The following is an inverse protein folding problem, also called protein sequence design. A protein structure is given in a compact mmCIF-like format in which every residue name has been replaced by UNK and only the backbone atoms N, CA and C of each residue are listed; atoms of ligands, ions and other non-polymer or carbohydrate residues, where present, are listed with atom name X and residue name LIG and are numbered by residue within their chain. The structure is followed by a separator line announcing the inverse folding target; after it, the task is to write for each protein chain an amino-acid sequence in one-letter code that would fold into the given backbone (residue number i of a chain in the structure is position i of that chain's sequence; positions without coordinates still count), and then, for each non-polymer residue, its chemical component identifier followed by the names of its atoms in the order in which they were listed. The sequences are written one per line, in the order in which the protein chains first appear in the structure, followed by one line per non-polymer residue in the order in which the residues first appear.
data_IF_414088332656
#
_entry.id   IF_414088332656
#
_cell.length_a   1.000
_cell.length_b   1.000
_cell.length_c   1.000
_cell.angle_alpha   90.00
_cell.angle_beta   90.00
_cell.angle_gamma   90.00
#
_symmetry.space_group_name_H-M   'P 1'
#
loop_
_entity.id
_entity.type
_entity.pdbx_description
1 polymer ?
#
# COMPACT_ATOMS: atom_id res chain seq x y z
N UNK A 1 -1.94 9.13 28.02
CA UNK A 1 -2.08 7.77 26.25
C UNK A 1 -0.74 7.00 26.56
N UNK A 2 -1.85 6.21 26.65
CA UNK A 2 -1.15 4.65 26.19
C UNK A 2 -0.70 4.57 24.74
N UNK A 3 0.25 3.45 23.68
CA UNK A 3 0.10 3.29 22.49
C UNK A 3 -0.03 1.93 22.81
N UNK A 4 -1.38 1.42 21.50
CA UNK A 4 -1.49 -0.19 21.50
C UNK A 4 -0.40 -0.85 21.32
N UNK A 5 -0.08 -0.54 20.00
CA UNK A 5 0.72 -1.73 19.28
C UNK A 5 1.95 -1.64 19.88
N UNK A 6 2.83 -0.81 20.64
CA UNK A 6 3.57 -1.10 21.92
C UNK A 6 3.23 -1.70 23.36
N UNK A 7 1.72 -1.72 23.31
CA UNK A 7 1.38 -2.10 24.80
C UNK A 7 1.93 -3.55 25.36
N UNK A 8 2.66 -3.94 26.29
CA UNK A 8 2.95 -5.21 27.26
C UNK A 8 1.95 -4.78 28.53
N UNK A 9 1.72 -6.03 29.33
CA UNK A 9 0.70 -6.27 30.56
C UNK A 9 1.73 -5.91 31.52
N UNK A 10 1.89 -4.54 32.37
CA UNK A 10 2.03 -4.13 33.30
C UNK A 10 2.78 -2.66 32.76
N UNK A 11 2.82 -2.42 31.29
CA UNK A 11 2.35 -0.72 31.07
C UNK A 11 1.86 -0.07 32.25
N UNK A 12 2.68 1.26 32.40
CA UNK A 12 2.14 2.17 33.11
C UNK A 12 1.03 3.47 31.81
N UNK A 13 -0.19 3.36 32.12
CA UNK A 13 -1.16 4.08 31.21
C UNK A 13 -1.37 5.22 32.01
N UNK A 14 -1.20 5.97 33.05
CA UNK A 14 -1.44 6.96 34.06
C UNK A 14 -1.18 6.62 35.59
N UNK A 15 -1.53 8.10 35.99
CA UNK A 15 -1.65 8.15 37.81
C UNK A 15 -2.65 8.99 37.79
N UNK A 16 -3.05 8.28 39.27
CA UNK A 16 -3.96 9.78 39.94
C UNK A 16 -3.20 10.05 41.08
N UNK A 17 -3.68 10.98 41.78
CA UNK A 17 -3.00 11.78 43.35
C UNK A 17 -4.92 11.22 44.18
N UNK A 18 -3.91 10.75 45.18
CA UNK A 18 -5.23 10.13 46.62
C UNK A 18 -4.51 10.71 47.48
N UNK A 19 -5.32 11.40 48.84
CA UNK A 19 -4.88 11.43 49.86
C UNK A 19 -5.89 11.39 50.73
N UNK A 20 -5.17 10.95 52.19
CA UNK A 20 -5.86 10.93 53.18
C UNK A 20 -5.74 11.74 53.82
N UNK A 21 -6.58 12.83 54.38
CA UNK A 21 -6.69 14.21 55.42
C UNK A 21 -6.18 13.77 56.81
N UNK A 22 -6.26 12.57 57.14
CA UNK A 22 -5.86 11.95 58.65
C UNK A 22 -4.57 11.51 58.26
N UNK A 23 -4.21 11.26 57.10
CA UNK A 23 -2.91 10.18 56.82
C UNK A 23 -2.76 8.91 56.70
N UNK A 24 -4.25 8.19 57.39
CA UNK A 24 -4.76 6.71 56.78
C UNK A 24 -4.30 5.78 55.49
N UNK A 25 -4.04 4.71 55.93
CA UNK A 25 -4.36 4.02 54.75
C UNK A 25 -5.49 3.90 53.74
N UNK A 26 -5.41 3.89 52.69
CA UNK A 26 -6.43 3.37 51.70
C UNK A 26 -5.96 2.96 50.82
N UNK A 27 -7.29 2.14 49.95
CA UNK A 27 -6.73 0.58 48.77
C UNK A 27 -7.56 2.02 47.71
N UNK A 28 -6.84 1.81 46.29
CA UNK A 28 -7.85 2.02 45.37
C UNK A 28 -8.38 0.40 44.43
N UNK A 29 -9.65 0.80 44.33
CA UNK A 29 -10.35 -0.21 43.52
C UNK A 29 -11.21 0.35 42.07
N UNK A 30 -11.03 -0.23 40.80
CA UNK A 30 -12.02 -0.26 39.81
C UNK A 30 -13.07 -0.96 39.66
N UNK A 31 -14.31 -0.56 38.52
CA UNK A 31 -15.61 -1.60 39.11
C UNK A 31 -15.13 -2.84 38.19
N UNK A 32 -16.00 -4.05 39.06
CA UNK A 32 -15.76 -5.51 39.16
C UNK A 32 -15.46 -5.93 37.51
N UNK A 33 -16.23 -5.39 36.63
CA UNK A 33 -16.34 -5.78 34.93
C UNK A 33 -14.91 -5.33 34.33
N UNK A 34 -13.83 -4.28 35.15
CA UNK A 34 -12.81 -3.86 34.26
C UNK A 34 -11.44 -5.06 34.32
N UNK A 35 -11.12 -5.92 32.91
CA UNK A 35 -10.47 -6.83 33.22
C UNK A 35 -9.08 -5.96 32.48
N UNK A 36 -9.23 -4.63 31.78
CA UNK A 36 -7.81 -4.44 30.53
C UNK A 36 -6.97 -3.40 31.59
N UNK A 37 -7.48 -3.15 32.64
CA UNK A 37 -6.57 -1.72 33.66
C UNK A 37 -6.38 -2.95 35.25
N UNK A 38 -5.59 -2.43 35.77
CA UNK A 38 -5.52 -2.72 36.92
C UNK A 38 -5.14 -1.18 37.58
N UNK A 39 -5.35 -1.07 38.82
CA UNK A 39 -4.83 0.70 40.05
C UNK A 39 -4.02 -0.47 40.77
N UNK A 40 -2.88 0.36 41.11
CA UNK A 40 -1.90 -0.40 42.50
C UNK A 40 -2.79 1.28 43.44
N UNK A 41 -2.40 1.02 45.04
CA UNK A 41 -2.57 1.60 45.91
C UNK A 41 -1.81 3.17 45.76
N UNK A 42 -0.76 2.97 44.83
CA UNK A 42 -0.21 4.30 45.12
C UNK A 42 -1.12 5.49 43.57
N UNK A 43 -1.64 4.76 43.55
CA UNK A 43 -2.63 5.43 42.11
C UNK A 43 -2.26 5.43 40.91
N UNK A 44 -1.22 4.26 40.56
CA UNK A 44 -0.15 3.62 39.16
C UNK A 44 -1.61 2.83 37.89
N UNK A 45 -1.87 3.62 37.42
CA UNK A 45 -2.78 2.41 36.14
C UNK A 45 -1.94 1.97 35.43
N UNK A 46 -1.82 0.64 35.19
CA UNK A 46 -1.43 -0.46 34.58
C UNK A 46 -2.24 -1.12 33.35
N UNK A 47 -1.22 -1.65 32.75
CA UNK A 47 -2.31 -2.73 31.97
C UNK A 47 -2.37 -4.13 32.61
N UNK A 48 -3.55 -4.54 32.34
CA UNK A 48 -4.01 -5.84 32.88
C UNK A 48 -3.79 -6.96 31.89
N UNK A 49 -4.07 -6.65 31.19
CA UNK A 49 -4.78 -7.75 29.87
C UNK A 49 -4.47 -6.79 28.49
N UNK A 50 -3.66 -7.12 27.97
CA UNK A 50 -3.51 -6.82 26.60
C UNK A 50 -4.19 -7.41 25.46
N UNK A 51 -4.58 -8.09 25.65
CA UNK A 51 -5.41 -8.67 24.80
C UNK A 51 -7.03 -8.46 24.94
N UNK A 52 -7.13 -7.83 26.02
CA UNK A 52 -8.49 -7.28 26.37
C UNK A 52 -8.91 -5.82 25.77
N UNK A 53 -7.43 -5.30 25.85
CA UNK A 53 -7.46 -3.53 25.13
C UNK A 53 -7.74 -3.90 23.71
N UNK A 54 -8.54 -2.71 23.59
CA UNK A 54 -9.05 -1.53 22.06
C UNK A 54 -8.87 -0.69 22.24
N UNK A 55 -8.67 -0.10 21.30
CA UNK A 55 -8.35 1.72 20.73
C UNK A 55 -9.88 2.26 21.10
N UNK A 56 -9.59 3.41 22.10
CA UNK A 56 -10.50 3.90 22.47
C UNK A 56 -10.13 5.33 23.49
N UNK A 57 -11.36 5.48 24.43
CA UNK A 57 -11.32 5.81 25.74
C UNK A 57 -12.23 5.25 26.64
N UNK A 58 -11.54 5.17 27.69
CA UNK A 58 -12.22 4.01 28.97
C UNK A 58 -12.49 5.33 29.67
N UNK A 59 -13.43 5.68 30.31
CA UNK A 59 -14.07 6.05 31.49
C UNK A 59 -14.80 5.06 32.32
N UNK A 60 -13.75 5.16 33.66
CA UNK A 60 -13.84 4.54 34.80
C UNK A 60 -14.04 5.84 35.79
N UNK A 61 -14.94 5.29 37.07
CA UNK A 61 -14.84 5.55 38.54
C UNK A 61 -14.02 4.41 39.27
N UNK A 62 -13.07 4.86 39.74
CA UNK A 62 -11.95 4.77 40.56
C UNK A 62 -12.79 4.72 42.18
N UNK A 63 -12.57 4.02 43.28
CA UNK A 63 -13.46 4.63 44.77
C UNK A 63 -12.16 4.04 45.51
N UNK A 64 -11.46 4.87 45.93
CA UNK A 64 -10.52 5.16 47.78
C UNK A 64 -11.43 4.95 48.30
N UNK A 65 -11.14 3.23 49.61
CA UNK A 65 -11.42 3.21 50.57
C UNK A 65 -10.73 3.32 51.66
N UNK A 66 -10.67 4.22 52.74
CA UNK A 66 -9.94 4.04 54.13
C UNK A 66 -10.32 2.46 54.95
N UNK A 67 -9.09 2.83 55.78
CA UNK A 67 -9.18 1.07 56.70
C UNK A 67 -10.22 1.37 57.47
N UNK A 68 -11.02 2.46 57.72
CA UNK A 68 -12.37 2.45 58.54
C UNK A 68 -13.78 2.23 57.58
N UNK A 69 -13.58 2.17 56.87
CA UNK A 69 -14.87 1.76 55.47
C UNK A 69 -15.27 3.63 54.79
N UNK A 70 -14.62 4.56 55.24
CA UNK A 70 -15.18 5.72 54.21
C UNK A 70 -14.46 5.63 53.38
N UNK A 71 -15.35 6.37 52.45
CA UNK A 71 -15.48 6.22 50.60
C UNK A 71 -15.30 7.34 49.83
N UNK A 72 -14.43 7.82 48.85
CA UNK A 72 -14.81 8.51 47.96
C UNK A 72 -14.68 8.09 46.29
N UNK A 73 -15.20 8.52 45.54
CA UNK A 73 -14.68 8.28 43.92
C UNK A 73 -14.71 9.38 43.24
N UNK A 74 -13.63 8.71 42.02
CA UNK A 74 -13.25 10.20 40.88
C UNK A 74 -13.56 9.22 39.82
N UNK A 75 -14.08 10.29 38.92
CA UNK A 75 -14.15 9.87 37.36
C UNK A 75 -12.52 9.65 36.84
N UNK A 76 -12.27 8.77 35.90
CA UNK A 76 -10.88 9.20 35.13
C UNK A 76 -11.33 8.54 33.84
N UNK A 77 -10.55 9.30 33.00
CA UNK A 77 -10.63 8.82 31.31
C UNK A 77 -9.12 8.54 30.89
N UNK A 78 -8.85 7.01 30.37
CA UNK A 78 -7.71 6.47 29.51
C UNK A 78 -8.19 6.65 28.34
N UNK A 79 -6.63 6.97 27.88
CA UNK A 79 -7.22 7.37 26.50
C UNK A 79 -5.83 5.93 25.56
N UNK A 80 -6.38 5.65 24.44
CA UNK A 80 -5.68 3.92 24.45
C UNK A 80 -5.87 4.09 22.21
N UNK A 81 -4.84 4.50 22.19
CA UNK A 81 -4.15 5.24 20.69
C UNK A 81 -3.38 4.39 20.09
N UNK A 82 -3.55 4.29 18.64
CA UNK A 82 -2.28 3.90 18.30
C UNK A 82 -2.19 4.58 16.28
N UNK A 83 -0.24 5.01 16.72
CA UNK A 83 -0.19 5.70 15.38
C UNK A 83 -0.08 4.89 14.04
N UNK A 84 -1.41 5.52 12.69
CA UNK A 84 -1.38 5.05 11.53
C UNK A 84 -0.07 4.37 10.91
N UNK A 85 -0.27 3.80 10.10
CA UNK A 85 0.79 3.37 9.31
C UNK A 85 1.25 4.47 8.40
N UNK A 86 2.34 4.42 8.37
CA UNK A 86 3.31 5.26 7.45
C UNK A 86 4.00 4.83 5.78
N UNK A 87 2.66 4.88 4.51
CA UNK A 87 3.43 4.63 3.73
C UNK A 87 4.45 5.54 2.76
N UNK A 88 5.58 5.14 2.12
CA UNK A 88 6.71 5.77 2.18
C UNK A 88 6.54 6.00 0.54
N UNK A 89 5.87 7.06 0.46
CA UNK A 89 5.99 7.45 -1.17
C UNK A 89 7.28 7.41 -2.11
N UNK A 90 7.33 6.67 -3.30
CA UNK A 90 8.42 6.52 -4.38
C UNK A 90 8.24 8.17 -5.06
N UNK A 91 9.80 8.51 -4.76
CA UNK A 91 9.48 9.73 -5.62
C UNK A 91 9.88 9.37 -7.70
N UNK A 92 9.64 8.56 -7.54
CA UNK A 92 9.27 7.73 -9.18
C UNK A 92 7.98 8.40 -9.82
N UNK A 93 7.90 8.70 -10.39
CA UNK A 93 6.56 8.52 -11.22
C UNK A 93 6.90 7.46 -12.42
N UNK A 94 6.34 6.07 -12.05
CA UNK A 94 5.61 5.19 -12.99
C UNK A 94 5.59 4.94 -14.16
N UNK A 95 5.94 4.36 -15.64
CA UNK A 95 5.64 4.12 -16.92
C UNK A 95 5.03 3.03 -17.23
N UNK A 96 4.07 3.25 -17.81
CA UNK A 96 3.31 1.56 -18.32
C UNK A 96 2.83 1.57 -19.67
N UNK A 97 3.32 0.94 -20.64
CA UNK A 97 2.73 0.63 -22.33
C UNK A 97 1.30 0.72 -22.31
N UNK A 98 0.32 1.57 -22.68
CA UNK A 98 -1.13 1.34 -22.48
C UNK A 98 -1.49 0.28 -23.27
N UNK A 99 -0.73 -1.01 -23.96
CA UNK A 99 -0.81 -1.83 -24.58
C UNK A 99 -0.62 -3.34 -23.75
N UNK A 100 0.01 -3.04 -22.32
CA UNK A 100 -0.09 -3.58 -21.50
C UNK A 100 -0.95 -4.65 -20.83
N UNK A 101 -1.16 -5.73 -20.46
CA UNK A 101 -2.19 -7.00 -20.20
C UNK A 101 -2.20 -7.67 -18.54
N UNK A 102 -3.16 -7.51 -18.37
CA UNK A 102 -3.48 -7.37 -16.78
C UNK A 102 -3.03 -8.68 -16.09
N UNK A 103 -2.66 -8.18 -14.97
CA UNK A 103 -1.61 -8.55 -14.10
C UNK A 103 -0.19 -7.89 -14.54
N UNK A 104 -0.04 -7.40 -15.73
CA UNK A 104 1.28 -6.23 -15.59
C UNK A 104 1.54 -5.95 -14.16
N UNK A 105 2.76 -6.11 -13.73
CA UNK A 105 3.01 -5.21 -11.90
C UNK A 105 3.73 -3.90 -12.72
N UNK A 106 3.48 -3.03 -11.84
CA UNK A 106 3.56 -1.74 -12.28
C UNK A 106 4.87 -0.62 -11.12
N UNK A 107 4.48 -1.44 -9.65
CA UNK A 107 5.26 -0.73 -8.96
C UNK A 107 4.59 -1.79 -7.24
N UNK A 108 5.53 -1.38 -6.66
CA UNK A 108 5.18 -1.98 -5.34
C UNK A 108 5.11 -1.03 -3.80
N UNK A 109 3.98 -0.72 -3.17
CA UNK A 109 3.79 0.03 -1.81
C UNK A 109 4.62 -0.54 -1.05
N UNK A 110 5.27 0.07 -0.01
CA UNK A 110 5.64 0.06 0.99
C UNK A 110 5.16 0.92 2.34
N UNK A 111 4.37 0.33 3.56
CA UNK A 111 4.35 1.03 4.74
C UNK A 111 4.89 0.64 6.27
N UNK A 112 4.81 1.08 7.01
CA UNK A 112 6.09 0.94 8.15
C UNK A 112 4.71 1.26 9.36
N UNK A 113 4.46 0.11 10.23
CA UNK A 113 3.39 0.61 11.26
C UNK A 113 4.62 1.20 12.35
N UNK A 114 4.03 2.50 12.90
CA UNK A 114 5.11 3.46 13.85
C UNK A 114 5.13 2.18 15.46
N UNK A 115 4.18 1.14 15.33
CA UNK A 115 4.56 0.42 16.60
C UNK A 115 4.95 -1.17 16.00
N UNK A 116 5.79 -1.32 15.02
CA UNK A 116 6.67 -2.03 14.47
C UNK A 116 6.03 -3.44 13.92
N UNK A 117 4.61 -3.25 14.01
CA UNK A 117 4.00 -4.41 13.35
C UNK A 117 3.51 -4.33 12.05
N UNK A 118 4.87 -4.07 11.05
CA UNK A 118 4.45 -4.34 9.95
C UNK A 118 4.29 -5.46 9.47
N UNK A 119 4.09 -6.78 9.55
CA UNK A 119 3.69 -7.72 8.86
C UNK A 119 2.14 -7.92 8.94
N UNK A 120 1.57 -6.92 9.37
CA UNK A 120 0.06 -6.86 9.50
C UNK A 120 -0.79 -5.66 8.70
N UNK A 121 0.05 -5.09 8.01
CA UNK A 121 -0.67 -3.79 7.27
C UNK A 121 -1.13 -4.59 6.29
N UNK A 122 -2.33 -4.00 5.48
CA UNK A 122 -3.03 -3.76 4.47
C UNK A 122 -2.89 -2.99 3.64
N UNK A 123 -3.00 -3.12 2.15
CA UNK A 123 -3.17 -1.89 1.07
C UNK A 123 -4.76 -1.94 0.67
N UNK A 124 -5.06 -0.65 0.54
CA UNK A 124 -6.40 -0.20 -0.51
C UNK A 124 -6.27 0.85 -1.26
N UNK A 125 -7.19 0.77 -2.72
CA UNK A 125 -7.28 2.01 -3.13
C UNK A 125 -8.35 2.67 -2.61
N UNK A 126 -8.28 3.93 -2.63
CA UNK A 126 -9.67 5.20 -2.31
C UNK A 126 -10.81 5.17 -3.13
N UNK A 127 -10.46 4.36 -4.62
CA UNK A 127 -11.58 4.36 -5.45
C UNK A 127 -11.29 2.78 -5.92
N UNK A 128 -12.14 3.08 -7.35
CA UNK A 128 -11.85 1.85 -8.26
C UNK A 128 -11.37 2.60 -9.20
N UNK A 129 -10.58 1.70 -9.47
CA UNK A 129 -9.21 2.09 -10.18
C UNK A 129 -8.76 0.65 -10.96
N UNK A 130 -8.60 1.08 -12.96
CA UNK A 130 -8.39 -0.09 -13.62
C UNK A 130 -6.89 -0.90 -13.22
N UNK A 131 -6.29 -0.74 -11.46
CA UNK A 131 -5.34 -1.50 -11.23
C UNK A 131 -6.30 -1.81 -9.77
N UNK A 132 -4.70 -2.86 -9.37
CA UNK A 132 -5.44 -3.74 -8.16
C UNK A 132 -3.97 -3.80 -7.46
N UNK A 133 -4.17 -3.83 -5.74
CA UNK A 133 -3.22 -3.96 -5.41
C UNK A 133 -3.15 -5.31 -4.30
N UNK A 134 -2.12 -6.20 -4.19
CA UNK A 134 -2.66 -7.13 -3.38
C UNK A 134 -1.94 -6.68 -2.00
N UNK A 135 -1.86 -7.56 -1.06
CA UNK A 135 -1.30 -7.80 0.74
C UNK A 135 0.12 -7.67 0.62
N UNK A 136 1.12 -8.08 -0.55
CA UNK A 136 2.42 -7.67 -0.26
C UNK A 136 2.50 -6.31 -0.79
N UNK A 137 1.65 -5.40 -0.80
CA UNK A 137 2.04 -3.72 -1.87
C UNK A 137 1.86 -4.14 -3.11
N UNK A 138 1.99 -5.25 -3.87
CA UNK A 138 2.00 -5.01 -5.49
C UNK A 138 1.30 -4.17 -6.42
N UNK A 139 0.89 -3.16 -6.55
CA UNK A 139 0.26 -2.81 -7.89
C UNK A 139 0.45 -3.83 -9.21
N UNK A 140 -1.05 -3.77 -9.71
CA UNK A 140 -1.14 -4.89 -11.11
C UNK A 140 -1.72 -4.10 -11.65
N UNK A 141 -1.88 -4.18 -13.37
CA UNK A 141 -3.17 -3.81 -13.92
C UNK A 141 -4.40 -4.77 -13.72
N UNK A 142 -5.45 -4.23 -13.67
CA UNK A 142 -6.56 -5.26 -13.27
C UNK A 142 -7.35 -4.90 -14.69
N UNK A 143 -7.68 -4.03 -15.32
CA UNK A 143 -8.65 -4.09 -16.74
C UNK A 143 -7.59 -3.20 -17.60
N UNK A 144 -6.79 -4.13 -18.84
CA UNK A 144 -5.77 -3.72 -19.60
C UNK A 144 -6.57 -2.63 -20.58
N UNK A 145 -7.75 -2.82 -21.30
CA UNK A 145 -8.98 -2.12 -21.94
C UNK A 145 -9.30 -0.68 -21.30
N UNK A 146 -9.10 -0.25 -20.20
CA UNK A 146 -9.22 1.19 -19.51
C UNK A 146 -7.96 1.89 -19.28
N UNK A 147 -7.02 1.38 -20.00
CA UNK A 147 -5.61 2.01 -20.19
C UNK A 147 -5.28 2.64 -21.48
N UNK A 148 -6.22 1.89 -22.49
CA UNK A 148 -5.95 2.50 -24.23
C UNK A 148 -6.61 4.24 -24.02
N UNK A 149 -5.83 5.20 -24.39
CA UNK A 149 -5.99 6.35 -25.14
C UNK A 149 -5.81 7.28 -23.93
N UNK A 150 -5.65 6.82 -22.34
CA UNK A 150 -5.51 7.66 -21.29
C UNK A 150 -3.86 8.19 -21.25
N UNK A 151 -3.58 9.43 -20.60
CA UNK A 151 -2.14 9.48 -20.72
C UNK A 151 -1.23 9.36 -19.25
N UNK A 152 -2.17 9.54 -18.35
CA UNK A 152 -1.37 8.96 -16.86
C UNK A 152 -3.16 8.71 -15.58
N UNK A 153 -2.74 7.98 -14.70
CA UNK A 153 -3.53 7.59 -13.56
C UNK A 153 -2.82 8.21 -12.35
N UNK A 154 -3.60 9.01 -11.18
CA UNK A 154 -3.53 9.74 -10.17
C UNK A 154 -4.06 8.78 -8.73
N UNK A 155 -3.29 7.30 -8.23
CA UNK A 155 -3.65 6.32 -7.18
C UNK A 155 -4.05 6.96 -5.99
N UNK A 156 -4.80 7.01 -5.45
CA UNK A 156 -4.86 6.98 -4.21
C UNK A 156 -4.61 5.85 -3.19
N UNK A 157 -3.44 5.38 -2.62
CA UNK A 157 -3.32 4.18 -1.83
C UNK A 157 -3.34 4.56 -0.15
N UNK A 158 -4.21 3.87 0.46
CA UNK A 158 -4.04 3.80 1.89
C UNK A 158 -3.79 2.40 2.71
N UNK A 159 -2.85 2.53 3.76
CA UNK A 159 -2.43 1.77 4.56
C UNK A 159 -3.33 1.50 5.93
N UNK A 160 -3.41 0.02 6.13
CA UNK A 160 -4.42 0.32 7.19
C UNK A 160 -3.54 -0.92 8.02
N UNK A 161 -3.18 -0.80 9.28
CA UNK A 161 -2.71 -1.55 11.17
C UNK A 161 -3.74 -2.78 11.22
N UNK A 162 -2.98 -3.40 11.63
CA UNK A 162 -3.90 -5.13 12.53
C UNK A 162 -5.05 -4.49 13.04
N UNK A 163 -4.69 -3.22 13.70
CA UNK A 163 -5.85 -2.20 14.47
C UNK A 163 -6.74 -1.75 13.84
N UNK A 164 -6.48 -1.55 12.66
CA UNK A 164 -7.92 -0.96 11.60
C UNK A 164 -7.57 0.35 11.54
N UNK A 165 -6.17 1.15 11.92
CA UNK A 165 -6.24 2.22 11.63
C UNK A 165 -5.12 2.52 10.22
N UNK A 166 -6.10 3.55 9.97
CA UNK A 166 -5.59 3.92 8.63
C UNK A 166 -4.85 4.98 8.60
N UNK A 167 -3.84 4.59 7.50
CA UNK A 167 -2.86 6.15 6.86
C UNK A 167 -3.60 7.15 6.66
N UNK A 168 -3.01 8.37 6.31
CA UNK A 168 -3.37 9.61 4.90
C UNK A 168 -3.59 8.73 3.78
N UNK A 169 -4.13 8.74 2.56
CA UNK A 169 -4.10 8.50 1.72
C UNK A 169 -3.09 9.08 0.81
N UNK A 170 -2.15 8.55 0.31
CA UNK A 170 -0.85 8.58 -0.56
C UNK A 170 -0.94 8.73 -1.86
N UNK A 171 -0.86 9.82 -3.08
CA UNK A 171 -1.03 9.56 -4.35
C UNK A 171 -0.02 9.02 -5.07
N UNK A 172 0.25 8.11 -5.74
CA UNK A 172 1.07 7.97 -6.73
C UNK A 172 0.57 7.81 -8.50
N UNK A 173 1.79 8.91 -9.20
CA UNK A 173 1.39 9.32 -10.75
C UNK A 173 1.65 7.89 -11.06
N UNK A 174 0.91 6.98 -12.21
CA UNK A 174 1.58 6.63 -13.04
C UNK A 174 1.00 6.58 -14.69
N UNK A 175 1.99 6.91 -15.46
CA UNK A 175 1.97 7.69 -17.00
C UNK A 175 1.79 6.45 -17.62
N UNK A 176 0.59 6.68 -18.49
CA UNK A 176 0.42 5.67 -19.24
C UNK A 176 1.34 6.47 -21.20
N UNK A 177 2.23 5.22 -21.45
CA UNK A 177 3.26 6.04 -22.53
C UNK A 177 2.39 4.85 -23.56
N UNK A 178 1.57 5.72 -24.96
CA UNK A 178 1.30 5.25 -25.97
C UNK A 178 2.38 4.34 -27.01
N UNK A 179 2.01 2.86 -27.29
CA UNK A 179 2.68 2.54 -28.35
C UNK A 179 3.26 3.23 -29.32
N UNK A 180 4.24 2.99 -29.34
CA UNK A 180 5.34 4.14 -31.00
C UNK A 180 4.47 2.94 -31.97
N UNK A 181 4.03 3.84 -33.24
CA UNK A 181 3.85 2.98 -34.44
C UNK A 181 4.22 2.46 -34.53
N UNK A 182 4.66 0.87 -35.28
CA UNK A 182 5.28 -0.28 -35.77
C UNK A 182 5.67 1.15 -37.35
N UNK A 183 6.87 1.49 -37.26
CA UNK A 183 7.03 1.60 -38.41
C UNK A 183 6.42 1.39 -40.02
N UNK A 184 5.78 2.09 -40.45
CA UNK A 184 5.19 1.30 -41.61
C UNK A 184 5.67 0.72 -42.62
N UNK A 185 5.95 -0.66 -42.79
CA UNK A 185 6.45 -1.64 -43.75
C UNK A 185 6.71 -0.60 -45.10
N UNK A 186 7.87 -0.36 -45.07
CA UNK A 186 8.03 1.06 -45.89
C UNK A 186 7.10 1.07 -47.56
N UNK A 187 6.21 1.56 -47.63
CA UNK A 187 5.87 1.66 -49.22
C UNK A 187 6.80 1.03 -50.21
N UNK A 188 8.03 2.16 -49.70
CA UNK A 188 9.22 1.57 -50.85
C UNK A 188 9.49 0.07 -50.83
N UNK A 189 9.31 -0.45 -49.66
CA UNK A 189 9.80 -2.01 -49.38
C UNK A 189 8.83 -2.76 -50.01
N UNK A 190 7.50 -2.52 -50.35
CA UNK A 190 6.27 -3.22 -51.18
C UNK A 190 6.41 -2.95 -52.70
N UNK A 191 6.77 -1.73 -52.65
CA UNK A 191 7.09 -1.20 -54.35
C UNK A 191 8.45 -1.86 -55.28
N UNK A 192 9.54 -1.77 -53.90
CA UNK A 192 11.03 -2.61 -54.50
C UNK A 192 10.52 -4.09 -54.95
N UNK A 193 9.79 -4.70 -54.23
CA UNK A 193 9.04 -6.06 -54.72
C UNK A 193 8.45 -5.98 -56.12
N UNK A 194 7.32 -5.61 -55.94
CA UNK A 194 6.59 -5.29 -57.01
C UNK A 194 7.39 -4.79 -58.44
N UNK A 195 7.91 -4.04 -58.49
CA UNK A 195 9.42 -3.49 -59.04
C UNK A 195 10.34 -4.71 -59.38
N UNK A 196 11.02 -5.67 -58.71
CA UNK A 196 11.52 -6.57 -58.16
C UNK A 196 10.75 -7.81 -59.44
N UNK A 197 9.76 -7.72 -58.99
CA UNK A 197 8.82 -8.39 -59.59
C UNK A 197 8.45 -8.79 -61.06
N UNK A 198 8.42 -7.16 -61.31
CA UNK A 198 8.19 -7.01 -62.67
C UNK A 198 9.60 -7.31 -64.01
N UNK A 199 10.61 -6.66 -63.13
CA UNK A 199 11.58 -6.63 -63.55
C UNK A 199 12.75 -8.20 -64.12
N UNK A 200 11.65 -9.34 -63.06
CA UNK A 200 12.29 -10.61 -63.16
C UNK A 200 11.28 -10.93 -64.42
N UNK A 201 9.78 -11.01 -64.65
CA UNK A 201 8.79 -11.39 -65.11
C UNK A 201 9.53 -10.99 -66.50
N UNK A 202 9.77 -9.58 -66.78
CA UNK A 202 10.10 -9.28 -68.31
C UNK A 202 11.98 -9.60 -68.70
N UNK A 203 12.57 -10.57 -67.58
CA UNK A 203 13.83 -10.81 -67.67
C UNK A 203 13.37 -12.36 -68.41
N UNK A 204 12.67 -13.21 -68.52
CA UNK A 204 11.89 -14.30 -68.87
C UNK A 204 11.80 -14.71 -70.53
N UNK A 205 12.33 -13.37 -71.37
CA UNK A 205 12.26 -13.70 -72.81
C UNK A 205 13.69 -14.33 -73.56
N UNK A 206 14.82 -14.24 -72.82
CA UNK A 206 15.73 -14.60 -73.08
C UNK A 206 16.95 -15.94 -72.25
N UNK A 207 16.38 -16.95 -72.58
CA UNK A 207 16.94 -17.63 -71.64
C UNK A 207 18.60 -17.75 -70.79
N UNK A 208 19.41 -16.73 -71.76
CA UNK A 208 20.51 -16.44 -71.22
C UNK A 208 20.88 -15.90 -70.22
N UNK A 209 19.55 -14.23 -70.03
CA UNK A 209 19.68 -13.52 -69.19
C UNK A 209 19.30 -13.93 -68.31
N UNK A 210 18.81 -15.36 -67.56
CA UNK A 210 18.27 -15.66 -66.02
C UNK A 210 19.09 -16.11 -65.24
N UNK A 211 20.63 -15.97 -65.79
CA UNK A 211 21.94 -16.41 -64.72
C UNK A 211 22.70 -15.09 -64.12
N UNK A 212 22.44 -14.12 -65.35
CA UNK A 212 22.80 -12.75 -64.63
C UNK A 212 22.14 -11.79 -63.93
N UNK A 213 20.66 -12.67 -64.27
CA UNK A 213 20.12 -11.71 -63.07
C UNK A 213 19.98 -12.24 -61.69
N UNK A 214 20.01 -13.31 -61.68
CA UNK A 214 20.04 -14.00 -60.46
C UNK A 214 21.14 -13.79 -59.55
N UNK A 215 22.25 -14.07 -60.38
CA UNK A 215 23.53 -13.42 -59.90
C UNK A 215 23.84 -12.08 -58.81
N UNK A 216 22.75 -10.94 -59.65
CA UNK A 216 23.33 -9.77 -59.23
C UNK A 216 21.94 -9.49 -58.01
N UNK A 217 20.92 -10.63 -57.81
CA UNK A 217 19.81 -10.63 -56.84
C UNK A 217 20.75 -10.68 -55.71
N UNK A 218 21.09 -11.81 -56.03
CA UNK A 218 22.27 -12.37 -54.89
C UNK A 218 23.19 -11.71 -54.03
N UNK A 219 23.72 -10.52 -54.78
CA UNK A 219 24.89 -9.83 -54.06
C UNK A 219 24.28 -8.62 -53.73
N UNK A 220 23.45 -8.13 -54.18
CA UNK A 220 22.79 -6.77 -53.16
C UNK A 220 21.65 -7.20 -51.88
N UNK A 221 21.22 -8.45 -52.01
CA UNK A 221 20.66 -8.98 -50.69
C UNK A 221 21.62 -9.40 -49.66
N UNK A 222 22.87 -9.36 -50.20
CA UNK A 222 24.02 -9.93 -49.07
C UNK A 222 24.74 -8.54 -48.33
N UNK A 223 24.44 -7.49 -48.09
CA UNK A 223 24.82 -6.26 -48.35
C UNK A 223 24.17 -5.22 -46.95
N UNK A 224 23.42 -5.68 -46.53
CA UNK A 224 22.51 -5.62 -45.41
C UNK A 224 21.93 -6.04 -44.47
#
# INVERSE_FOLDING_TARGET
MAELGNAENGDEVGTIAVSDPEGDNFTLSLPEDVSEFAIDDDGTFTIASVEELELGEFDYTVEAEDEFGNSSEADVTINIDSPPPEITPEDEAFSILETVTDGTEVFTVEAIDPDGDNEAISYSFTEDYPFAIDEDGVVTVKDSEALEGEESFELEVVATSELGVESDPVSFDVEIEEDEPDEPIDEEFEQEQDRLAEELNNSFDDPDDLVDNFLRLLMTSLKE
#
